data_IF_507252393151
#
_entry.id   IF_507252393151
#
_cell.length_a   1.000
_cell.length_b   1.000
_cell.length_c   1.000
_cell.angle_alpha   90.00
_cell.angle_beta   90.00
_cell.angle_gamma   90.00
#
_symmetry.space_group_name_H-M   'P 1'
#
loop_
_entity.id
_entity.type
_entity.pdbx_description
1 polymer ?
#
# COMPACT_ATOMS: atom_id res chain seq x y z
N UNK A 1 7.02 -32.43 4.78
CA UNK A 1 7.51 -31.09 5.67
C UNK A 1 6.31 -30.41 6.28
N UNK A 2 6.37 -29.93 7.91
CA UNK A 2 5.72 -28.87 8.26
C UNK A 2 6.10 -27.91 7.86
N UNK A 3 5.00 -26.83 6.90
CA UNK A 3 5.27 -25.36 7.08
C UNK A 3 4.93 -24.68 7.69
N UNK A 4 5.77 -24.12 8.45
CA UNK A 4 5.88 -22.69 9.06
C UNK A 4 5.44 -21.75 8.80
N UNK A 5 4.31 -21.14 9.57
CA UNK A 5 3.72 -19.82 9.02
C UNK A 5 5.02 -18.82 9.53
N UNK A 6 4.99 -17.81 8.92
CA UNK A 6 6.35 -16.64 8.47
C UNK A 6 5.55 -15.45 8.40
N UNK A 7 6.00 -14.68 9.23
CA UNK A 7 4.77 -13.04 9.16
C UNK A 7 6.03 -12.17 9.70
N UNK A 8 6.30 -10.71 9.30
CA UNK A 8 6.58 -9.97 9.43
C UNK A 8 8.10 -10.26 9.39
N UNK A 9 8.88 -9.13 9.68
CA UNK A 9 10.65 -8.89 9.25
C UNK A 9 11.17 -10.22 10.09
N UNK A 10 12.44 -10.41 8.50
CA UNK A 10 12.95 -11.35 9.38
C UNK A 10 14.82 -10.61 8.76
N UNK A 11 15.91 -11.14 9.36
CA UNK A 11 17.39 -11.63 8.68
C UNK A 11 18.08 -12.20 8.92
N UNK A 12 19.10 -12.34 8.14
CA UNK A 12 20.28 -12.95 8.09
C UNK A 12 21.23 -12.50 8.76
N UNK A 13 21.50 -13.42 10.43
CA UNK A 13 22.47 -12.64 10.88
C UNK A 13 23.70 -13.90 11.55
N UNK A 14 24.52 -13.85 10.89
CA UNK A 14 25.90 -15.29 11.37
C UNK A 14 25.08 -16.06 10.19
N UNK A 15 25.08 -16.19 9.67
CA UNK A 15 24.42 -17.11 8.19
C UNK A 15 22.80 -17.54 9.22
N UNK A 16 22.78 -17.19 9.88
CA UNK A 16 21.23 -17.56 10.54
C UNK A 16 19.80 -16.81 10.31
N UNK A 17 18.85 -17.43 10.18
CA UNK A 17 17.88 -16.53 10.59
C UNK A 17 16.87 -16.37 11.67
N UNK A 18 16.76 -14.90 12.09
CA UNK A 18 16.08 -13.98 13.02
C UNK A 18 14.77 -13.56 13.02
N UNK A 19 13.72 -13.31 13.75
CA UNK A 19 12.90 -12.44 13.42
C UNK A 19 13.17 -10.92 14.18
N UNK A 20 13.03 -9.95 13.23
CA UNK A 20 13.77 -8.85 13.34
C UNK A 20 12.28 -7.90 13.71
N UNK A 21 12.86 -7.38 14.90
CA UNK A 21 11.31 -6.36 15.99
C UNK A 21 12.40 -4.63 16.38
N UNK A 22 11.77 -3.76 16.52
CA UNK A 22 12.14 -2.85 17.71
C UNK A 22 12.24 -3.06 18.94
N UNK A 23 12.79 -2.65 20.11
CA UNK A 23 12.79 -2.52 21.28
C UNK A 23 12.02 -0.99 21.54
N UNK A 24 11.44 -0.34 22.65
CA UNK A 24 10.82 0.40 23.40
C UNK A 24 11.57 1.83 23.01
N UNK A 25 12.97 1.32 22.81
CA UNK A 25 13.84 2.71 22.24
C UNK A 25 13.75 3.03 20.82
N UNK A 26 13.17 2.20 20.25
CA UNK A 26 13.54 2.10 18.58
C UNK A 26 14.82 1.36 18.18
N UNK A 27 15.43 0.68 18.85
CA UNK A 27 16.51 -0.08 18.44
C UNK A 27 16.15 -1.23 17.87
N UNK A 28 17.13 -1.55 16.62
CA UNK A 28 16.94 -3.10 16.14
C UNK A 28 16.99 -4.03 16.87
N UNK A 29 16.12 -5.28 16.85
CA UNK A 29 16.24 -6.36 18.03
C UNK A 29 16.07 -7.26 17.30
N UNK A 30 17.28 -8.73 16.98
CA UNK A 30 16.60 -9.61 16.68
C UNK A 30 16.44 -10.85 17.18
N UNK A 31 15.41 -11.47 17.49
CA UNK A 31 14.33 -12.75 18.00
C UNK A 31 14.95 -14.29 17.56
N UNK A 32 15.26 -15.17 18.80
CA UNK A 32 14.40 -16.40 18.06
C UNK A 32 14.26 -17.43 19.37
N UNK A 33 13.61 -18.21 19.31
CA UNK A 33 13.52 -19.42 20.21
C UNK A 33 14.71 -21.09 20.33
N UNK A 34 14.94 -20.47 18.72
CA UNK A 34 16.02 -21.82 18.67
C UNK A 34 17.57 -21.85 19.48
N UNK A 35 17.86 -21.73 21.06
CA UNK A 35 18.54 -22.07 21.40
C UNK A 35 20.26 -22.78 20.48
N UNK A 36 20.39 -23.23 19.81
CA UNK A 36 21.43 -23.63 19.39
C UNK A 36 21.95 -22.41 18.11
N UNK A 37 21.04 -21.82 18.11
CA UNK A 37 21.84 -20.50 17.22
C UNK A 37 22.71 -19.47 17.92
N UNK A 38 22.11 -19.06 19.33
CA UNK A 38 22.64 -18.24 20.07
C UNK A 38 23.52 -17.63 20.56
N UNK A 39 24.53 -16.62 20.97
CA UNK A 39 25.68 -16.91 21.39
C UNK A 39 25.70 -16.01 23.12
N UNK A 40 26.30 -15.32 23.96
CA UNK A 40 26.47 -15.17 25.30
C UNK A 40 25.56 -13.83 25.32
N UNK A 41 25.30 -13.24 24.61
CA UNK A 41 25.01 -11.72 23.91
C UNK A 41 23.60 -11.63 23.97
N UNK A 42 22.84 -13.27 23.73
CA UNK A 42 21.30 -13.50 23.58
C UNK A 42 20.85 -12.85 24.87
N UNK A 43 20.00 -12.37 25.49
CA UNK A 43 19.18 -12.89 26.38
C UNK A 43 17.76 -12.90 26.47
N UNK A 44 17.20 -13.77 27.60
CA UNK A 44 15.70 -14.06 27.57
C UNK A 44 15.58 -13.20 28.63
N UNK A 45 15.18 -12.47 28.62
CA UNK A 45 14.49 -11.26 29.56
C UNK A 45 13.13 -11.45 30.28
N UNK A 46 12.30 -12.17 29.64
CA UNK A 46 11.02 -12.90 30.29
C UNK A 46 11.03 -14.36 30.84
N UNK A 47 12.08 -15.25 30.86
CA UNK A 47 11.97 -16.43 30.88
C UNK A 47 11.35 -17.24 29.86
N UNK A 48 10.72 -16.76 28.64
CA UNK A 48 9.81 -16.87 27.89
C UNK A 48 10.54 -18.07 26.45
N UNK A 49 12.04 -18.42 26.62
CA UNK A 49 12.18 -19.42 25.74
C UNK A 49 12.11 -18.39 24.21
N UNK A 50 12.11 -16.95 24.45
CA UNK A 50 12.60 -16.31 23.37
C UNK A 50 13.81 -15.39 23.92
N UNK A 51 14.62 -15.99 22.93
CA UNK A 51 16.09 -14.97 23.07
C UNK A 51 16.03 -13.36 22.24
N UNK A 52 16.38 -12.92 22.50
CA UNK A 52 16.63 -11.28 22.00
C UNK A 52 18.15 -10.69 22.03
N UNK A 53 18.37 -9.84 21.01
CA UNK A 53 19.91 -9.36 20.95
C UNK A 53 19.69 -8.26 19.84
N UNK A 54 20.18 -6.72 20.60
CA UNK A 54 20.51 -5.62 19.69
C UNK A 54 21.29 -5.74 18.91
N UNK A 55 21.40 -5.52 17.58
CA UNK A 55 21.89 -5.39 16.86
C UNK A 55 21.83 -3.97 15.75
N UNK A 56 22.60 -3.35 14.78
CA UNK A 56 22.92 -2.38 14.03
C UNK A 56 22.45 -2.79 12.70
N UNK A 57 22.12 -1.91 12.11
CA UNK A 57 21.53 -2.66 10.79
C UNK A 57 22.79 -3.07 9.76
N UNK A 58 23.76 -2.79 9.90
CA UNK A 58 25.36 -3.04 9.25
C UNK A 58 25.81 -4.70 9.74
N UNK A 59 25.10 -5.09 11.05
CA UNK A 59 25.62 -6.15 11.35
C UNK A 59 24.62 -7.35 10.82
N UNK A 60 23.36 -6.94 9.65
CA UNK A 60 22.50 -7.49 9.12
C UNK A 60 22.90 -7.71 7.91
N UNK A 61 23.63 -9.45 7.59
CA UNK A 61 23.63 -9.76 6.15
C UNK A 61 22.68 -9.47 4.99
N UNK A 62 20.86 -10.01 5.41
CA UNK A 62 20.32 -9.83 4.47
C UNK A 62 18.78 -9.17 5.44
N UNK A 63 18.03 -8.16 4.96
CA UNK A 63 16.62 -8.23 6.00
C UNK A 63 15.82 -8.28 4.68
N UNK A 64 14.67 -9.04 5.36
CA UNK A 64 13.58 -8.89 4.72
C UNK A 64 12.34 -9.27 4.77
N UNK A 65 11.14 -9.31 4.32
CA UNK A 65 9.89 -9.70 5.20
C UNK A 65 8.89 -10.82 4.53
N UNK A 66 8.39 -11.44 5.66
CA UNK A 66 7.19 -12.65 5.45
C UNK A 66 5.88 -12.20 5.41
N UNK A 67 5.24 -12.66 4.06
CA UNK A 67 3.96 -12.75 4.52
C UNK A 67 2.48 -13.81 3.66
N UNK A 68 2.34 -14.90 4.89
CA UNK A 68 2.01 -15.97 4.88
C UNK A 68 0.74 -15.83 4.12
N UNK A 69 0.22 -16.20 2.90
CA UNK A 69 -1.00 -15.79 2.14
C UNK A 69 -1.85 -17.46 1.96
N UNK A 70 -3.26 -17.47 2.13
CA UNK A 70 -3.96 -18.78 1.81
C UNK A 70 -5.42 -18.13 0.63
N UNK A 71 -5.37 -18.74 -0.20
CA UNK A 71 -6.21 -18.47 -1.14
C UNK A 71 -7.62 -19.91 -0.84
N UNK A 72 -8.65 -18.93 -0.22
CA UNK A 72 -9.89 -19.53 0.27
C UNK A 72 -11.34 -19.35 -1.29
N UNK A 73 -11.82 -20.09 -1.90
CA UNK A 73 -12.70 -19.34 -3.00
C UNK A 73 -12.27 -18.17 -3.72
N UNK A 74 -10.88 -18.37 -4.34
CA UNK A 74 -10.65 -18.06 -4.59
C UNK A 74 -10.12 -16.30 -4.47
N UNK A 75 -10.23 -15.57 -3.60
CA UNK A 75 -10.28 -15.22 -2.53
C UNK A 75 -8.30 -15.17 -1.75
N UNK A 76 -7.83 -14.21 -1.91
CA UNK A 76 -6.46 -14.23 -0.94
C UNK A 76 -6.60 -13.90 0.20
N UNK A 77 -6.50 -14.04 1.37
CA UNK A 77 -6.48 -13.45 2.65
C UNK A 77 -5.19 -14.32 3.76
N UNK A 78 -4.79 -13.33 4.58
CA UNK A 78 -3.59 -13.59 4.97
C UNK A 78 -3.16 -14.69 6.70
N UNK A 79 -2.80 -15.58 6.11
CA UNK A 79 -2.50 -16.55 7.48
C UNK A 79 -1.70 -15.61 8.71
N UNK A 80 -2.08 -15.28 10.00
CA UNK A 80 -1.71 -14.60 10.43
C UNK A 80 -1.06 -15.32 11.95
N UNK A 81 -2.13 -17.07 11.93
CA UNK A 81 -1.54 -17.76 12.64
C UNK A 81 -1.84 -19.01 13.04
N UNK A 82 -1.39 -20.28 12.97
CA UNK A 82 -1.75 -21.50 13.43
C UNK A 82 -1.81 -22.16 14.38
N UNK A 83 -2.84 -22.78 14.88
CA UNK A 83 -2.81 -24.69 15.90
C UNK A 83 -2.64 -25.67 15.12
N UNK A 84 -3.10 -26.59 15.68
CA UNK A 84 -2.74 -27.96 15.49
C UNK A 84 -4.19 -28.30 14.38
N UNK A 85 -4.90 -27.78 14.01
CA UNK A 85 -6.15 -28.26 13.68
C UNK A 85 -6.81 -26.83 12.73
N UNK A 86 -6.51 -25.75 13.00
CA UNK A 86 -6.79 -24.72 11.97
C UNK A 86 -5.92 -23.98 12.40
N UNK A 87 -6.33 -22.86 10.46
CA UNK A 87 -5.26 -21.63 10.33
C UNK A 87 -6.08 -20.48 11.08
N UNK A 88 -5.77 -19.30 11.79
CA UNK A 88 -6.50 -18.32 12.01
C UNK A 88 -5.99 -17.55 10.13
N UNK A 89 -6.90 -16.70 9.82
CA UNK A 89 -6.70 -16.36 8.40
C UNK A 89 -7.58 -14.82 8.65
N UNK A 90 -7.11 -13.84 8.10
CA UNK A 90 -7.60 -12.28 7.92
C UNK A 90 -7.55 -11.77 6.75
N UNK A 91 -8.18 -10.65 6.40
CA UNK A 91 -8.19 -9.82 5.13
C UNK A 91 -8.35 -8.15 5.96
N UNK A 92 -8.00 -7.12 5.33
CA UNK A 92 -8.33 -5.98 5.79
C UNK A 92 -9.38 -5.86 4.79
N UNK A 93 -9.48 -6.55 3.56
CA UNK A 93 -10.87 -6.02 2.40
C UNK A 93 -12.20 -6.55 2.95
N UNK A 94 -12.98 -6.04 2.84
CA UNK A 94 -14.74 -5.90 3.64
C UNK A 94 -15.35 -6.90 2.75
N UNK A 95 -15.23 -6.68 1.21
CA UNK A 95 -15.80 -7.26 0.54
C UNK A 95 -15.38 -8.91 0.94
N UNK A 96 -14.55 -9.19 0.54
CA UNK A 96 -13.57 -10.15 0.62
C UNK A 96 -13.87 -10.71 2.22
N UNK A 97 -13.87 -10.41 3.09
CA UNK A 97 -14.44 -10.73 4.76
C UNK A 97 -15.94 -10.84 4.47
N UNK A 98 -16.89 -10.29 4.01
CA UNK A 98 -18.10 -10.74 3.80
C UNK A 98 -18.53 -11.90 2.61
N UNK A 99 -17.13 -12.02 1.42
CA UNK A 99 -17.73 -12.88 0.82
C UNK A 99 -17.40 -14.60 1.57
N UNK A 100 -16.41 -14.55 2.72
CA UNK A 100 -16.04 -15.37 2.86
C UNK A 100 -16.66 -15.71 4.67
N UNK A 101 -17.29 -14.93 5.00
CA UNK A 101 -18.39 -15.14 6.43
C UNK A 101 -17.44 -14.85 7.43
N UNK A 102 -15.88 -13.43 7.54
CA UNK A 102 -15.17 -13.06 8.71
C UNK A 102 -15.82 -12.14 9.05
N UNK A 103 -15.85 -12.63 10.57
CA UNK A 103 -16.30 -11.57 11.87
C UNK A 103 -15.44 -10.86 11.81
N UNK A 104 -15.80 -9.27 12.30
CA UNK A 104 -15.70 -8.18 12.23
C UNK A 104 -14.37 -7.83 13.83
N UNK A 105 -13.48 -8.11 14.23
CA UNK A 105 -12.69 -7.85 15.17
C UNK A 105 -11.23 -7.51 14.69
N UNK A 106 -11.02 -6.52 14.92
CA UNK A 106 -9.84 -5.02 14.52
C UNK A 106 -9.14 -5.56 12.89
N UNK A 107 -9.91 -6.53 12.05
CA UNK A 107 -9.03 -7.19 11.04
C UNK A 107 -10.34 -8.18 10.99
N UNK A 108 -11.03 -8.37 9.83
CA UNK A 108 -11.80 -9.46 9.84
C UNK A 108 -11.49 -10.71 9.15
N UNK A 109 -11.54 -11.87 10.43
CA UNK A 109 -10.61 -12.93 10.93
C UNK A 109 -11.49 -13.96 11.05
N UNK A 110 -11.18 -15.39 10.73
CA UNK A 110 -11.70 -16.28 11.41
C UNK A 110 -11.00 -17.65 11.11
N UNK A 111 -10.98 -18.45 11.69
CA UNK A 111 -10.06 -19.62 12.22
C UNK A 111 -10.93 -20.39 10.97
N UNK A 112 -9.70 -21.15 10.29
CA UNK A 112 -10.07 -21.96 8.96
C UNK A 112 -9.19 -23.14 9.26
N UNK A 113 -10.08 -24.68 8.82
CA UNK A 113 -9.83 -25.62 9.08
C UNK A 113 -8.81 -26.14 8.49
N UNK A 114 -7.41 -26.40 8.52
CA UNK A 114 -6.57 -26.95 7.34
C UNK A 114 -6.60 -28.17 6.43
N UNK A 115 -7.26 -28.39 6.24
CA UNK A 115 -7.80 -29.32 5.56
C UNK A 115 -8.53 -28.59 4.07
N UNK A 116 -9.43 -27.68 4.49
CA UNK A 116 -10.02 -25.94 3.26
C UNK A 116 -8.82 -25.51 2.68
N UNK A 117 -7.35 -25.87 2.98
CA UNK A 117 -6.43 -24.56 2.20
C UNK A 117 -5.91 -25.39 0.84
N UNK A 118 -6.32 -24.97 0.16
CA UNK A 118 -5.77 -25.63 -0.87
C UNK A 118 -4.28 -25.17 -1.74
N UNK A 119 -3.98 -23.55 -1.15
CA UNK A 119 -2.54 -22.87 -1.37
C UNK A 119 -2.22 -21.90 -0.16
N UNK A 120 -0.70 -21.89 0.10
CA UNK A 120 -0.34 -20.68 0.80
C UNK A 120 1.20 -20.41 0.02
N UNK A 121 1.18 -19.46 -0.83
CA UNK A 121 2.44 -18.91 -1.09
C UNK A 121 2.85 -17.81 -0.91
N UNK A 122 3.86 -17.62 -0.96
CA UNK A 122 4.98 -16.43 -0.93
C UNK A 122 5.60 -16.45 -2.19
N UNK A 123 5.98 -14.72 -2.32
CA UNK A 123 6.78 -14.83 -3.96
C UNK A 123 9.03 -15.11 -3.30
N UNK A 124 8.37 -15.35 -4.52
CA UNK A 124 10.33 -15.97 -4.83
C UNK A 124 11.50 -15.05 -4.60
N UNK A 125 11.91 -15.10 -4.60
CA UNK A 125 13.32 -14.00 -5.05
C UNK A 125 12.99 -13.69 -6.56
N UNK A 126 12.67 -14.68 -7.30
CA UNK A 126 12.48 -14.12 -9.09
C UNK A 126 11.23 -13.34 -9.15
N UNK A 127 10.37 -13.81 -8.89
CA UNK A 127 9.20 -13.33 -8.94
C UNK A 127 8.98 -12.10 -8.66
N UNK A 128 9.91 -11.65 -7.33
CA UNK A 128 9.72 -10.00 -6.58
C UNK A 128 11.00 -9.24 -7.91
N UNK A 129 12.07 -9.99 -8.47
CA UNK A 129 12.65 -9.21 -9.38
C UNK A 129 12.04 -9.55 -10.67
N UNK A 130 11.13 -10.02 -11.38
CA UNK A 130 10.36 -9.86 -12.10
C UNK A 130 9.31 -8.81 -12.19
N UNK A 131 8.56 -8.64 -11.42
CA UNK A 131 7.65 -7.52 -10.47
C UNK A 131 8.29 -6.39 -10.92
N UNK A 132 9.51 -6.33 -9.93
CA UNK A 132 10.05 -4.51 -10.27
C UNK A 132 10.87 -4.84 -11.46
N UNK A 133 11.61 -5.74 -12.56
CA UNK A 133 11.90 -5.26 -13.75
C UNK A 133 10.26 -5.01 -14.64
N UNK A 134 9.25 -5.63 -14.49
CA UNK A 134 8.05 -5.23 -14.94
C UNK A 134 7.84 -3.48 -14.88
N UNK A 135 7.89 -3.15 -13.64
CA UNK A 135 7.59 -2.16 -12.90
C UNK A 135 8.69 -0.79 -13.27
N UNK A 136 9.81 -1.19 -13.37
CA UNK A 136 10.74 -0.29 -14.15
C UNK A 136 10.70 -0.08 -15.08
N UNK A 137 10.36 -0.97 -16.32
CA UNK A 137 10.13 -0.71 -17.93
C UNK A 137 8.82 0.74 -17.64
N UNK A 138 8.12 0.75 -16.97
CA UNK A 138 7.18 1.80 -17.01
C UNK A 138 7.76 3.00 -16.94
N UNK A 139 7.16 3.67 -18.26
CA UNK A 139 8.39 5.08 -18.42
C UNK A 139 7.83 6.01 -17.06
N UNK A 140 8.83 6.73 -16.64
CA UNK A 140 9.29 7.81 -15.38
C UNK A 140 8.39 8.96 -15.75
N UNK A 141 7.91 9.66 -14.43
CA UNK A 141 7.12 10.53 -14.75
C UNK A 141 8.60 12.25 -14.71
N UNK A 142 8.03 12.94 -16.01
CA UNK A 142 9.00 13.76 -16.23
C UNK A 142 8.48 15.28 -15.89
N UNK A 143 8.96 16.24 -16.39
CA UNK A 143 8.74 18.00 -16.41
C UNK A 143 7.12 17.88 -17.46
N UNK A 144 6.74 16.99 -18.38
CA UNK A 144 6.47 16.86 -19.44
C UNK A 144 4.83 15.90 -19.30
N UNK A 145 4.87 15.08 -18.37
CA UNK A 145 4.63 13.85 -18.29
C UNK A 145 2.84 14.66 -17.70
N UNK A 146 1.72 14.30 -17.87
CA UNK A 146 0.44 14.89 -17.52
C UNK A 146 0.51 13.37 -16.37
N UNK A 147 0.04 14.16 -14.86
CA UNK A 147 -0.16 12.79 -13.53
C UNK A 147 -1.53 13.60 -12.84
N UNK A 148 -2.20 12.13 -12.78
CA UNK A 148 -3.70 12.14 -12.16
C UNK A 148 -3.70 12.31 -10.74
N UNK A 149 -3.79 13.13 -9.89
CA UNK A 149 -4.43 13.11 -8.49
C UNK A 149 -5.76 13.08 -8.23
N UNK A 150 -5.91 11.58 -7.86
CA UNK A 150 -7.97 11.28 -7.32
C UNK A 150 -8.10 12.04 -6.61
N UNK A 151 -9.12 12.77 -5.86
CA UNK A 151 -9.42 13.13 -4.53
C UNK A 151 -10.87 13.10 -4.34
N UNK A 152 -11.71 12.64 -3.25
CA UNK A 152 -12.84 12.71 -3.08
C UNK A 152 -13.73 13.76 -3.33
N UNK A 153 -14.77 14.22 -3.70
CA UNK A 153 -15.16 15.32 -4.19
C UNK A 153 -16.00 16.49 -2.99
N UNK A 154 -15.16 16.17 -1.63
CA UNK A 154 -15.55 17.04 -0.15
C UNK A 154 -13.95 17.63 -0.43
N UNK A 155 -13.31 17.58 -1.44
CA UNK A 155 -11.95 17.74 -1.65
C UNK A 155 -12.20 19.04 -2.40
N UNK A 156 -13.04 19.27 -3.30
CA UNK A 156 -13.25 20.26 -4.00
C UNK A 156 -12.90 21.74 -3.41
N UNK A 157 -13.59 21.88 -2.55
CA UNK A 157 -13.60 23.14 -1.77
C UNK A 157 -12.45 23.76 -1.03
N UNK A 158 -11.72 22.49 -1.43
CA UNK A 158 -9.76 22.80 -0.40
C UNK A 158 -9.02 23.67 -0.95
N UNK A 159 -9.13 23.16 -2.32
CA UNK A 159 -8.37 23.49 -3.35
C UNK A 159 -8.49 24.86 -3.98
N UNK A 160 -9.87 25.50 -4.16
CA UNK A 160 -10.67 26.49 -4.68
C UNK A 160 -10.36 27.90 -4.13
N UNK A 161 -9.56 29.35 -4.43
CA UNK A 161 -9.39 30.30 -3.89
C UNK A 161 -8.36 30.33 -3.79
N UNK A 162 -7.92 31.92 -3.01
CA UNK A 162 -6.72 32.19 -2.47
C UNK A 162 -6.05 31.66 -1.61
N UNK A 163 -7.11 31.23 -0.14
CA UNK A 163 -6.78 30.45 0.80
C UNK A 163 -6.81 28.57 0.47
N UNK A 164 -6.74 28.38 -0.50
CA UNK A 164 -6.98 27.06 -0.40
C UNK A 164 -5.62 26.32 -1.05
N UNK A 165 -5.50 24.84 -1.22
CA UNK A 165 -4.11 23.92 -1.35
C UNK A 165 -3.50 24.51 -2.55
N UNK A 166 -2.75 24.53 -2.91
CA UNK A 166 -1.85 25.13 -4.04
C UNK A 166 -0.54 24.24 -4.25
N UNK A 167 -0.51 22.97 -3.55
CA UNK A 167 0.22 21.98 -3.79
C UNK A 167 -0.67 20.63 -3.75
N UNK A 168 0.41 19.48 -4.28
CA UNK A 168 -0.50 17.94 -4.14
C UNK A 168 0.57 17.00 -4.03
N UNK A 169 0.02 16.45 -3.35
CA UNK A 169 0.35 15.33 -2.32
C UNK A 169 0.12 14.02 -1.92
N UNK A 170 0.38 12.73 -2.05
CA UNK A 170 0.20 11.57 -1.71
C UNK A 170 0.45 11.02 -2.99
N UNK A 171 -0.31 9.57 -3.28
CA UNK A 171 -0.43 9.01 -4.03
C UNK A 171 -0.94 9.55 -5.73
N UNK A 172 -0.20 9.17 -6.51
CA UNK A 172 -0.49 9.96 -8.14
C UNK A 172 -0.35 9.03 -9.35
N UNK A 173 -1.00 8.69 -9.88
CA UNK A 173 -1.04 8.23 -11.31
C UNK A 173 -0.60 9.02 -12.62
N UNK A 174 0.20 8.35 -13.79
CA UNK A 174 0.38 9.02 -14.79
C UNK A 174 -0.94 9.08 -15.36
N UNK A 175 -1.47 10.56 -16.11
CA UNK A 175 -2.59 10.16 -16.74
C UNK A 175 -3.39 9.25 -17.88
N UNK A 176 -2.15 9.16 -18.71
CA UNK A 176 -2.34 8.18 -19.89
C UNK A 176 -3.18 6.82 -19.21
N UNK A 177 -2.12 6.41 -18.45
CA UNK A 177 -2.03 4.94 -17.61
C UNK A 177 -3.65 4.87 -16.65
N UNK A 178 -4.54 5.92 -16.77
CA UNK A 178 -6.11 5.83 -15.40
C UNK A 178 -6.66 6.78 -16.54
N UNK A 179 -6.71 7.39 -17.86
CA UNK A 179 -7.94 8.20 -17.97
C UNK A 179 -9.04 7.38 -19.33
N UNK A 180 -8.40 5.75 -19.32
CA UNK A 180 -9.55 5.29 -19.71
C UNK A 180 -10.70 4.68 -18.68
N UNK A 181 -10.59 4.74 -17.47
CA UNK A 181 -10.83 4.34 -16.83
C UNK A 181 -11.97 5.05 -16.00
N UNK A 182 -13.56 4.52 -16.34
CA UNK A 182 -14.44 5.21 -16.42
C UNK A 182 -15.37 4.29 -15.35
N UNK A 183 -16.40 5.54 -14.70
CA UNK A 183 -17.57 5.10 -13.52
C UNK A 183 -16.73 4.78 -11.77
N UNK A 184 -17.13 5.57 -11.37
CA UNK A 184 -17.26 5.73 -9.56
C UNK A 184 -16.50 4.50 -9.28
N UNK A 185 -17.14 3.36 -9.21
CA UNK A 185 -16.81 1.72 -8.54
C UNK A 185 -15.41 1.53 -9.59
N UNK A 186 -15.23 1.63 -10.66
CA UNK A 186 -14.10 1.05 -11.25
C UNK A 186 -13.06 1.91 -11.34
N UNK A 187 -13.22 3.26 -10.98
CA UNK A 187 -12.16 4.50 -10.99
C UNK A 187 -11.66 4.08 -9.36
N UNK A 188 -12.95 4.00 -8.18
CA UNK A 188 -12.33 3.94 -7.20
C UNK A 188 -11.33 2.19 -6.45
N UNK A 189 -11.96 0.96 -7.18
CA UNK A 189 -11.04 -0.11 -7.57
C UNK A 189 -10.17 -0.15 -7.92
N UNK A 190 -9.97 0.41 -9.35
CA UNK A 190 -8.49 0.56 -9.82
C UNK A 190 -7.52 1.07 -8.97
N UNK A 191 -8.06 2.54 -8.80
CA UNK A 191 -6.79 3.07 -8.04
C UNK A 191 -6.80 2.61 -5.97
N UNK A 192 -7.66 1.89 -5.51
CA UNK A 192 -7.76 1.70 -4.30
C UNK A 192 -8.18 2.58 -3.58
N UNK A 193 -9.24 2.84 -3.63
CA UNK A 193 -9.38 4.30 -2.64
C UNK A 193 -10.64 3.55 -2.20
N UNK A 194 -11.41 2.45 -1.59
CA UNK A 194 -11.74 1.96 -1.21
C UNK A 194 -11.55 1.87 0.29
N UNK A 195 -10.41 2.33 0.71
CA UNK A 195 -9.92 2.59 1.98
C UNK A 195 -10.76 3.69 2.99
N UNK A 196 -10.48 2.93 4.63
CA UNK A 196 -11.34 4.11 5.26
C UNK A 196 -9.82 4.53 6.50
N UNK A 197 -10.36 5.87 6.36
CA UNK A 197 -9.19 6.77 7.37
C UNK A 197 -9.11 6.49 8.75
N UNK A 198 -8.27 6.57 9.97
CA UNK A 198 -8.33 5.86 10.98
C UNK A 198 -9.19 6.73 11.65
N UNK A 199 -10.22 7.63 11.89
CA UNK A 199 -11.18 8.10 12.31
C UNK A 199 -13.09 7.25 11.62
N UNK A 200 -12.56 6.61 10.50
CA UNK A 200 -13.05 5.44 10.79
C UNK A 200 -14.58 6.76 9.42
N UNK A 201 -14.12 7.28 8.50
CA UNK A 201 -14.51 7.94 7.32
C UNK A 201 -14.17 7.02 6.17
N UNK A 202 -14.51 7.10 5.23
CA UNK A 202 -14.52 6.60 3.93
C UNK A 202 -15.23 7.36 3.26
N UNK A 203 -13.72 7.94 2.17
CA UNK A 203 -13.77 9.08 1.79
C UNK A 203 -14.49 8.62 0.42
N UNK A 204 -14.41 7.51 -0.12
CA UNK A 204 -15.00 7.09 -1.51
C UNK A 204 -16.29 6.12 -1.15
N UNK A 205 -17.20 6.87 -0.56
CA UNK A 205 -18.88 5.58 -0.38
C UNK A 205 -18.90 4.82 -1.31
N UNK A 206 -19.20 3.36 -0.70
CA UNK A 206 -19.74 2.42 -1.82
C UNK A 206 -21.13 3.01 -2.38
N UNK A 207 -21.15 2.84 -3.58
CA UNK A 207 -22.05 3.13 -4.49
C UNK A 207 -22.33 4.41 -4.80
N UNK A 208 -21.21 5.37 -4.61
CA UNK A 208 -21.64 6.82 -4.98
C UNK A 208 -20.94 7.12 -6.38
N UNK A 209 -21.29 7.93 -6.99
CA UNK A 209 -21.40 8.83 -8.17
C UNK A 209 -20.52 9.64 -8.56
N UNK A 210 -20.13 10.44 -7.50
CA UNK A 210 -18.68 11.65 -7.49
C UNK A 210 -17.81 10.97 -6.99
N UNK A 211 -16.95 12.00 -8.42
CA UNK A 211 -15.83 11.74 -7.22
C UNK A 211 -15.00 12.98 -8.05
N UNK A 212 -13.29 13.69 -7.77
CA UNK A 212 -12.86 15.15 -8.47
C UNK A 212 -11.74 14.04 -8.42
N UNK A 213 -10.67 14.69 -9.44
CA UNK A 213 -9.18 14.60 -9.90
C UNK A 213 -8.51 15.72 -10.35
N UNK A 214 -7.64 16.09 -10.23
CA UNK A 214 -6.79 16.54 -10.79
C UNK A 214 -5.49 16.44 -11.60
N UNK A 215 -5.61 17.11 -13.01
CA UNK A 215 -4.85 16.47 -13.60
C UNK A 215 -3.72 17.63 -13.90
N UNK A 216 -2.31 17.36 -13.86
CA UNK A 216 -1.50 18.46 -13.59
C UNK A 216 -0.12 17.81 -14.16
N UNK A 217 0.87 18.85 -15.09
CA UNK A 217 1.99 18.82 -14.67
C UNK A 217 2.88 19.59 -13.67
N UNK A 218 4.43 19.25 -13.55
CA UNK A 218 4.95 20.02 -12.57
C UNK A 218 6.39 19.83 -12.95
N UNK A 219 7.60 20.87 -12.18
CA UNK A 219 8.85 20.82 -12.49
C UNK A 219 9.61 20.06 -11.35
N UNK A 220 8.99 19.77 -9.92
CA UNK A 220 9.17 18.72 -9.39
C UNK A 220 9.16 17.33 -9.41
N UNK A 221 8.98 17.11 -10.55
CA UNK A 221 8.73 15.59 -11.00
C UNK A 221 10.28 14.46 -9.85
N UNK A 222 11.08 14.82 -10.09
CA UNK A 222 12.02 14.17 -9.15
C UNK A 222 11.59 13.83 -7.84
N UNK A 223 10.66 14.44 -7.25
CA UNK A 223 10.27 13.94 -5.73
C UNK A 223 8.79 12.89 -5.93
N UNK A 224 8.50 12.81 -7.25
CA UNK A 224 7.69 11.82 -7.38
C UNK A 224 8.52 10.16 -7.65
N UNK A 225 8.33 8.89 -6.64
CA UNK A 225 9.03 8.25 -6.69
C UNK A 225 7.68 6.83 -6.79
N UNK A 226 8.19 5.98 -7.23
CA UNK A 226 7.55 4.31 -7.19
C UNK A 226 7.81 3.86 -5.53
N UNK A 227 6.08 3.92 -5.09
CA UNK A 227 6.27 3.40 -4.02
C UNK A 227 6.47 2.11 -3.76
N UNK A 228 7.78 1.49 -3.75
CA UNK A 228 8.63 0.39 -3.19
C UNK A 228 8.94 0.13 -1.50
N UNK A 229 8.22 -1.00 -1.24
CA UNK A 229 8.32 -1.67 0.04
C UNK A 229 9.93 -2.26 0.25
N UNK A 230 10.40 -2.75 1.26
CA UNK A 230 11.42 -3.13 1.53
C UNK A 230 11.71 -4.28 0.60
N UNK A 231 11.01 -5.16 0.89
CA UNK A 231 11.12 -6.73 -0.39
C UNK A 231 11.77 -6.20 -1.93
N UNK A 232 11.16 -4.78 -2.04
CA UNK A 232 11.54 -4.65 -3.68
C UNK A 232 12.58 -2.99 -3.25
N UNK A 233 13.03 -2.94 -2.53
CA UNK A 233 14.90 -2.58 -2.18
C UNK A 233 13.53 -0.74 -1.90
N UNK A 234 12.80 -0.85 -1.58
CA UNK A 234 12.82 1.21 -1.19
C UNK A 234 12.26 1.11 0.35
N UNK A 235 11.78 1.84 0.97
CA UNK A 235 11.46 2.55 2.35
C UNK A 235 10.41 2.80 2.55
N UNK A 236 9.22 2.62 1.34
CA UNK A 236 7.58 2.48 1.68
C UNK A 236 7.13 1.76 2.29
N UNK A 237 6.30 2.21 4.11
CA UNK A 237 5.71 1.30 4.74
C UNK A 237 4.24 1.54 4.95
N UNK A 238 3.97 2.50 3.90
CA UNK A 238 2.43 2.06 4.21
C UNK A 238 1.82 1.30 3.93
N UNK A 239 0.94 0.97 4.92
CA UNK A 239 -0.24 0.19 5.27
C UNK A 239 -1.27 -0.28 3.81
N UNK A 240 -1.72 -1.39 3.40
CA UNK A 240 -3.07 -1.41 2.96
C UNK A 240 -3.55 -0.84 3.08
N UNK A 241 -4.31 0.00 1.29
CA UNK A 241 -4.43 -0.85 0.26
C UNK A 241 -2.98 -0.80 -1.04
N UNK A 242 -2.04 0.20 -0.21
CA UNK A 242 -1.06 -0.03 -0.83
C UNK A 242 0.28 -1.37 -0.85
N UNK A 243 0.76 -1.94 -1.63
CA UNK A 243 0.77 -2.53 -2.31
C UNK A 243 2.46 -3.16 -2.23
N UNK A 244 3.44 -1.81 -1.81
CA UNK A 244 4.39 -1.71 -1.44
C UNK A 244 5.61 -2.11 -3.01
N UNK A 245 4.68 -2.66 -4.53
CA UNK A 245 5.53 -2.84 -5.46
C UNK A 245 5.21 -2.22 -6.70
N UNK A 246 4.76 -0.95 -6.37
CA UNK A 246 4.78 0.16 -7.14
C UNK A 246 3.26 0.00 -8.24
N UNK A 247 2.41 -0.88 -7.64
CA UNK A 247 1.18 -0.85 -8.99
C UNK A 247 -0.05 -0.54 -7.60
N UNK A 248 -0.94 -0.13 -8.05
CA UNK A 248 -2.21 -0.41 -7.27
C UNK A 248 -2.06 -2.25 -7.31
N UNK A 249 -3.61 -2.12 -6.41
CA UNK A 249 -3.60 -3.39 -6.04
C UNK A 249 -5.03 -3.87 -6.35
N UNK A 250 -5.37 -2.94 -7.39
CA UNK A 250 -6.64 -3.49 -8.15
C UNK A 250 -7.07 -4.92 -8.26
N UNK A 251 -8.21 -5.43 -8.50
CA UNK A 251 -9.30 -6.49 -8.70
C UNK A 251 -10.28 -6.41 -9.81
N UNK A 252 -9.93 -5.64 -10.07
CA UNK A 252 -11.06 -5.51 -11.58
C UNK A 252 -10.33 -5.85 -12.68
N UNK A 253 -8.64 -6.42 -12.85
CA UNK A 253 -7.86 -6.72 -14.30
C UNK A 253 -7.29 -5.67 -14.19
N UNK A 254 -7.51 -4.36 -14.13
CA UNK A 254 -6.57 -3.31 -14.19
C UNK A 254 -5.13 -3.56 -13.32
N UNK A 255 -3.96 -2.90 -14.56
CA UNK A 255 -2.34 -3.18 -14.03
C UNK A 255 -2.52 -1.98 -14.11
N UNK A 256 -2.24 -0.47 -12.55
CA UNK A 256 -1.71 0.79 -12.80
C UNK A 256 -1.01 1.00 -12.01
N UNK A 257 0.62 1.04 -12.92
CA UNK A 257 1.59 1.91 -11.95
C UNK A 257 1.22 3.22 -11.18
N UNK A 258 1.49 2.71 -10.30
CA UNK A 258 1.28 3.75 -8.53
C UNK A 258 3.01 4.51 -8.40
N UNK A 259 2.87 5.98 -7.99
CA UNK A 259 3.67 7.11 -8.03
C UNK A 259 2.80 7.31 -6.49
N UNK A 260 4.30 7.86 -5.61
CA UNK A 260 4.09 8.38 -4.04
C UNK A 260 4.84 10.07 -4.36
N UNK A 261 4.37 10.06 -3.56
CA UNK A 261 5.20 11.94 -3.01
C UNK A 261 6.04 11.51 -2.00
N UNK A 262 5.77 10.46 -0.94
CA UNK A 262 6.36 9.96 0.40
C UNK A 262 6.52 11.03 1.18
N UNK A 263 5.46 11.86 1.48
CA UNK A 263 5.43 13.18 2.72
C UNK A 263 5.97 14.45 1.77
N UNK A 264 6.24 14.43 0.09
CA UNK A 264 6.34 15.68 0.18
C UNK A 264 5.05 16.46 -0.75
N UNK A 265 5.06 17.18 -1.19
CA UNK A 265 4.46 18.05 -1.96
C UNK A 265 4.88 18.45 -3.58
N UNK A 266 4.53 18.33 -4.10
CA UNK A 266 4.35 19.18 -5.71
C UNK A 266 3.94 20.41 -5.84
N UNK A 267 4.04 21.88 -6.79
CA UNK A 267 3.98 22.35 -6.98
C UNK A 267 3.26 22.04 -8.35
N UNK A 268 1.87 22.06 -8.62
CA UNK A 268 1.45 21.94 -10.04
C UNK A 268 1.64 23.64 -11.11
N UNK A 269 1.84 23.09 -12.28
CA UNK A 269 2.07 23.93 -13.37
C UNK A 269 1.07 24.70 -13.40
N UNK A 270 0.95 26.31 -13.70
CA UNK A 270 -0.14 27.15 -14.16
C UNK A 270 -0.76 26.18 -15.64
N UNK A 271 -2.47 25.88 -15.36
CA UNK A 271 -2.91 25.69 -16.57
C UNK A 271 -3.38 24.11 -15.96
N UNK A 272 -3.24 23.36 -14.61
CA UNK A 272 -3.61 22.57 -14.32
C UNK A 272 -5.38 22.58 -14.11
N UNK A 273 -5.57 21.41 -14.30
CA UNK A 273 -6.90 21.35 -14.19
C UNK A 273 -7.55 20.53 -13.00
N UNK A 274 -8.57 21.10 -12.14
CA UNK A 274 -9.40 20.32 -10.89
C UNK A 274 -11.04 19.90 -11.85
N UNK A 275 -11.12 18.63 -12.25
CA UNK A 275 -12.15 18.32 -12.48
C UNK A 275 -12.49 17.69 -11.37
N UNK A 276 -14.29 17.70 -12.14
CA UNK A 276 -15.54 17.44 -11.04
C UNK A 276 -16.53 16.08 -11.61
N UNK A 277 -15.96 15.20 -11.60
CA UNK A 277 -17.04 13.82 -12.31
C UNK A 277 -18.50 13.43 -11.49
N UNK A 278 -19.39 13.45 -11.86
CA UNK A 278 -20.83 12.82 -11.16
C UNK A 278 -21.45 12.19 -12.43
N UNK A 279 -21.68 10.98 -11.52
CA UNK A 279 -22.38 10.14 -13.04
C UNK A 279 -21.86 9.76 -13.98
N UNK A 280 -20.64 9.57 -14.27
CA UNK A 280 -19.53 9.63 -15.28
C UNK A 280 -19.47 10.71 -16.20
N UNK A 281 -20.23 11.89 -15.75
CA UNK A 281 -20.17 13.30 -16.42
C UNK A 281 -18.51 13.96 -16.37
N UNK A 282 -18.00 14.18 -17.01
CA UNK A 282 -16.28 15.33 -16.13
C UNK A 282 -16.70 16.47 -16.74
N UNK A 283 -16.36 17.32 -15.66
CA UNK A 283 -15.98 19.00 -15.72
C UNK A 283 -15.25 19.43 -15.21
N UNK A 284 -14.48 20.48 -16.28
CA UNK A 284 -13.45 21.13 -15.36
C UNK A 284 -14.20 22.09 -14.29
N UNK A 285 -13.82 22.16 -12.87
CA UNK A 285 -14.61 23.06 -12.34
C UNK A 285 -13.66 23.86 -11.50
N UNK A 286 -12.71 24.09 -11.79
CA UNK A 286 -11.32 25.17 -11.70
C UNK A 286 -10.05 24.57 -12.47
N UNK A 287 -9.37 25.94 -12.89
CA UNK A 287 -8.01 25.55 -13.49
C UNK A 287 -6.77 26.83 -12.50
N UNK A 288 -5.77 25.65 -12.14
CA UNK A 288 -4.89 26.68 -11.54
C UNK A 288 -3.87 27.41 -12.35
N UNK A 289 -4.34 28.88 -11.29
CA UNK A 289 -3.43 30.54 -12.24
C UNK A 289 -1.71 30.09 -12.00
N UNK A 290 -1.30 29.18 -11.51
CA UNK A 290 0.19 29.60 -11.18
C UNK A 290 0.07 29.83 -9.85
N UNK A 291 -0.68 30.28 -8.89
CA UNK A 291 -0.43 30.41 -7.39
C UNK A 291 -1.94 30.09 -6.76
N UNK A 292 -2.97 29.72 -7.22
CA UNK A 292 -4.13 29.28 -6.17
C UNK A 292 -4.90 28.30 -7.64
N UNK A 293 -5.84 27.77 -7.20
CA UNK A 293 -6.85 27.21 -8.70
C UNK A 293 -8.08 28.04 -8.54
N UNK A 294 -8.39 28.90 -9.38
CA UNK A 294 -9.64 29.99 -9.94
C UNK A 294 -11.12 28.83 -9.95
N UNK A 295 -12.00 29.17 -9.68
CA UNK A 295 -13.42 28.68 -10.17
C UNK A 295 -13.73 29.02 -11.59
N UNK A 296 -14.09 27.84 -12.67
CA UNK A 296 -14.66 27.99 -13.84
C UNK A 296 -16.15 28.42 -13.67
N UNK A 297 -16.00 29.59 -14.33
CA UNK A 297 -17.43 29.95 -13.94
C UNK A 297 -18.14 29.03 -15.58
N UNK A 298 -19.06 28.53 -14.69
CA UNK A 298 -19.75 27.97 -16.06
C UNK A 298 -20.59 29.05 -17.14
N UNK A 299 -20.97 28.62 -18.23
CA UNK A 299 -21.50 29.82 -18.81
C UNK A 299 -22.74 29.25 -19.07
#
# INVERSE_FOLDING_TARGET
>A
MRRTIKNGRFCIYNGNEFKVNKDSDGNTIILTKNDKIIDSTFIDKYGSGVYSKKVSLEEIEELYRYATYAVINNYKVNVEKENQEYYFVGTADCKVAGALGLQRWHHHSREINKLRLTDVKDLTKEQIAQMKAIREAVPKIDANTYIQKTIPASDIDKYIGEDGWSTIGGYVARYDDVSHIKGYDNVVESSRLDYVTGDGVRPYPEGGDTYAYIKFKTTDAEKIKTPYGEIFGGTNTDGPPCTLNGFTGARNGQIIPEWSLSGEYVKPKKGAELHKVVNGKDTVVAIFDGKHFVEVKGK
#
